data_IF_089647556255
#
_entry.id   IF_089647556255
#
_cell.length_a   1.000
_cell.length_b   1.000
_cell.length_c   1.000
_cell.angle_alpha   90.00
_cell.angle_beta   90.00
_cell.angle_gamma   90.00
#
_symmetry.space_group_name_H-M   'P 1'
#
loop_
_entity.id
_entity.type
_entity.pdbx_description
1 polymer ?
#
# COMPACT_ATOMS: atom_id res chain seq x y z
N UNK A 1 -26.47 4.79 -39.88
CA UNK A 1 -26.24 3.40 -38.86
C UNK A 1 -24.93 3.33 -38.34
N UNK A 2 -23.88 3.20 -39.92
CA UNK A 2 -22.55 2.20 -39.69
C UNK A 2 -21.79 3.04 -38.27
N UNK A 3 -22.00 4.83 -38.85
CA UNK A 3 -21.01 5.60 -37.68
C UNK A 3 -21.37 5.38 -36.40
N UNK A 4 -22.54 5.29 -36.16
CA UNK A 4 -23.00 5.26 -34.60
C UNK A 4 -22.30 4.31 -33.90
N UNK A 5 -22.18 3.00 -34.54
CA UNK A 5 -21.97 1.83 -33.71
C UNK A 5 -20.47 1.59 -34.11
N UNK A 6 -19.39 2.30 -34.19
CA UNK A 6 -18.21 2.64 -34.56
C UNK A 6 -18.02 3.82 -33.26
N UNK A 7 -18.98 4.52 -32.98
CA UNK A 7 -19.05 5.26 -31.50
C UNK A 7 -18.71 4.23 -30.13
N UNK A 8 -19.59 3.57 -30.20
CA UNK A 8 -20.25 2.76 -29.52
C UNK A 8 -18.94 1.65 -29.04
N UNK A 9 -18.07 1.31 -29.89
CA UNK A 9 -17.28 0.28 -29.65
C UNK A 9 -15.96 1.42 -29.51
N UNK A 10 -15.59 2.61 -29.89
CA UNK A 10 -14.78 3.39 -28.80
C UNK A 10 -15.00 3.61 -27.54
N UNK A 11 -16.25 3.69 -26.99
CA UNK A 11 -16.75 3.71 -25.20
C UNK A 11 -16.57 2.34 -24.33
N UNK A 12 -16.01 1.53 -24.69
CA UNK A 12 -15.96 0.33 -24.38
C UNK A 12 -14.67 0.23 -24.03
N UNK A 13 -13.78 1.23 -24.72
CA UNK A 13 -12.18 0.90 -24.28
C UNK A 13 -11.87 1.93 -22.92
N UNK A 14 -12.67 2.47 -21.88
CA UNK A 14 -12.28 2.35 -20.81
C UNK A 14 -11.58 1.43 -20.14
N UNK A 15 -10.65 1.25 -20.53
CA UNK A 15 -9.17 0.29 -19.79
C UNK A 15 -9.73 0.00 -18.36
N UNK A 16 -10.17 -1.18 -17.73
CA UNK A 16 -10.80 -1.64 -16.48
C UNK A 16 -9.10 -1.58 -15.96
N UNK A 17 -8.77 0.42 -15.29
CA UNK A 17 -8.08 0.50 -14.35
C UNK A 17 -8.42 -0.78 -12.98
N UNK A 18 -8.28 -2.42 -13.76
CA UNK A 18 -7.55 -3.35 -12.16
C UNK A 18 -6.98 -2.29 -11.06
N UNK A 19 -7.33 -1.08 -10.59
CA UNK A 19 -6.97 -0.30 -9.86
C UNK A 19 -6.03 -0.95 -8.97
N UNK A 20 -4.83 -0.78 -8.73
CA UNK A 20 -3.37 -1.54 -8.13
C UNK A 20 -3.71 -1.50 -6.17
N UNK A 21 -5.28 -2.46 -5.82
CA UNK A 21 -5.79 -2.46 -5.02
C UNK A 21 -4.30 -2.72 -3.82
N UNK A 22 -3.47 -2.70 -3.87
CA UNK A 22 -2.21 -3.32 -3.41
C UNK A 22 -1.29 -2.43 -3.63
N UNK A 23 -0.26 -2.13 -2.01
CA UNK A 23 0.95 -1.45 -2.46
C UNK A 23 1.96 -1.82 -1.56
N UNK A 24 3.36 -2.08 -1.86
CA UNK A 24 4.05 -2.13 -1.40
C UNK A 24 4.90 -1.27 -1.28
N UNK A 25 5.22 -0.27 0.22
CA UNK A 25 5.99 0.83 0.42
C UNK A 25 7.06 0.65 1.07
N UNK A 26 8.68 0.92 0.56
CA UNK A 26 9.83 1.08 1.39
C UNK A 26 10.74 2.68 1.46
N UNK A 27 10.87 2.58 2.54
CA UNK A 27 11.84 3.63 2.69
C UNK A 27 12.60 3.85 1.82
N UNK A 28 13.28 5.24 1.08
CA UNK A 28 14.03 5.62 0.28
C UNK A 28 15.48 5.69 1.31
N UNK A 29 14.91 5.78 2.28
CA UNK A 29 16.62 6.51 3.64
C UNK A 29 16.93 5.20 3.81
N UNK A 30 18.37 4.75 3.37
CA UNK A 30 19.00 3.66 3.52
C UNK A 30 19.48 4.19 5.33
N UNK A 31 19.46 4.89 5.80
CA UNK A 31 19.57 6.32 7.02
C UNK A 31 19.03 7.23 7.61
N UNK A 32 18.10 6.48 9.01
CA UNK A 32 17.77 6.91 10.02
C UNK A 32 18.37 5.93 11.35
N UNK A 33 19.50 5.97 11.70
CA UNK A 33 19.85 5.67 12.77
C UNK A 33 19.67 3.88 13.08
N UNK A 34 21.25 2.92 13.29
CA UNK A 34 20.91 1.91 14.29
C UNK A 34 20.92 3.00 15.80
N UNK A 35 19.54 2.91 15.92
CA UNK A 35 19.06 2.55 17.61
C UNK A 35 18.60 2.07 17.92
N UNK A 36 18.90 0.67 18.23
CA UNK A 36 18.58 -0.42 18.62
C UNK A 36 17.53 -1.08 17.93
N UNK A 37 17.30 -1.65 16.43
CA UNK A 37 16.59 -2.15 15.94
C UNK A 37 17.51 -3.28 15.26
N UNK A 38 17.94 -4.55 15.23
CA UNK A 38 18.46 -5.01 13.77
C UNK A 38 17.27 -5.16 12.77
N UNK A 39 18.06 -4.54 11.47
CA UNK A 39 17.76 -4.75 9.96
C UNK A 39 15.97 -4.88 9.67
N UNK A 40 15.15 -3.60 9.41
CA UNK A 40 14.85 -3.61 8.56
C UNK A 40 14.32 -2.72 7.83
N UNK A 41 14.06 -2.18 6.66
CA UNK A 41 14.07 -0.74 5.46
C UNK A 41 12.31 -0.66 5.97
N UNK A 42 11.94 0.02 6.61
CA UNK A 42 10.50 0.56 7.45
C UNK A 42 9.52 0.13 5.43
N UNK A 43 9.17 -1.06 5.72
CA UNK A 43 8.36 -1.46 4.23
C UNK A 43 6.66 -1.97 5.01
N UNK A 44 5.90 -1.04 4.35
CA UNK A 44 4.42 -1.07 4.50
C UNK A 44 3.48 -1.73 3.52
N UNK A 45 2.62 -2.56 3.51
CA UNK A 45 1.56 -3.47 2.85
C UNK A 45 0.20 -2.87 3.18
N UNK A 46 0.05 -2.09 1.71
CA UNK A 46 -1.62 -1.43 1.99
C UNK A 46 -2.40 -2.11 1.11
N UNK A 47 -3.55 -1.84 1.49
CA UNK A 47 -5.01 -2.37 0.34
C UNK A 47 -5.72 -1.43 1.17
N UNK A 48 -5.76 -1.00 -0.70
CA UNK A 48 -7.19 0.56 -1.01
C UNK A 48 -8.05 -0.39 -1.22
N UNK A 49 -9.11 -0.33 -0.76
CA UNK A 49 -10.59 -0.19 -1.33
C UNK A 49 -11.36 1.13 -1.61
N UNK A 50 -11.40 1.96 -2.17
CA UNK A 50 -11.82 2.64 -2.44
C UNK A 50 -12.94 3.18 -2.46
N UNK A 51 -13.77 2.00 -3.17
CA UNK A 51 -15.33 1.58 -3.35
C UNK A 51 -15.93 1.55 -1.76
N UNK A 52 -14.94 1.25 -0.92
CA UNK A 52 -15.75 1.21 0.48
C UNK A 52 -14.97 1.94 1.23
N UNK A 53 -14.38 3.31 0.70
CA UNK A 53 -13.55 4.05 1.49
C UNK A 53 -12.54 3.39 2.21
N UNK A 54 -11.92 2.55 2.47
CA UNK A 54 -10.87 1.68 3.69
C UNK A 54 -9.79 2.20 3.35
N UNK A 55 -8.60 1.51 4.20
CA UNK A 55 -7.17 0.96 3.98
C UNK A 55 -7.08 0.34 5.07
N UNK A 56 -6.61 -1.18 4.38
CA UNK A 56 -6.00 -2.15 5.80
C UNK A 56 -4.56 -2.30 5.35
N UNK A 57 -3.71 -2.12 6.26
CA UNK A 57 -2.18 -1.73 6.40
C UNK A 57 -1.67 -2.76 7.41
N UNK A 58 -0.43 -2.94 6.69
CA UNK A 58 0.24 -3.90 7.98
C UNK A 58 2.02 -2.95 7.78
N UNK A 59 2.50 -3.41 9.10
CA UNK A 59 3.78 -3.06 8.99
C UNK A 59 4.88 -4.01 10.12
N UNK A 60 6.12 -3.49 9.63
CA UNK A 60 6.98 -4.44 10.43
C UNK A 60 7.18 -4.31 11.94
N UNK A 61 6.60 -3.21 12.57
CA UNK A 61 6.34 -3.44 13.84
C UNK A 61 5.30 -4.33 14.40
N UNK A 62 3.97 -4.62 13.74
CA UNK A 62 2.88 -5.71 14.04
C UNK A 62 4.02 -7.24 15.08
N UNK A 63 3.50 -7.73 15.80
CA UNK A 63 3.71 -9.20 16.47
C UNK A 63 3.44 -9.92 15.38
N UNK A 64 4.04 -10.43 14.22
CA UNK A 64 3.74 -11.91 13.69
C UNK A 64 3.25 -13.09 14.40
N UNK A 65 3.80 -12.89 15.45
CA UNK A 65 3.70 -14.30 16.64
C UNK A 65 2.11 -14.31 16.65
N UNK A 66 1.43 -13.57 17.29
CA UNK A 66 0.44 -13.65 17.90
C UNK A 66 -0.84 -13.44 16.67
N UNK A 67 -1.19 -12.72 15.82
CA UNK A 67 -1.84 -12.76 14.53
C UNK A 67 -1.11 -11.88 13.57
N UNK A 68 -1.33 -12.07 12.64
CA UNK A 68 -1.09 -11.43 11.35
C UNK A 68 -2.02 -10.52 11.73
N UNK A 69 -2.75 -9.29 11.86
CA UNK A 69 -4.13 -8.90 11.37
C UNK A 69 -3.56 -7.36 11.13
N UNK A 70 -4.69 -7.30 9.91
CA UNK A 70 -5.08 -6.07 9.39
C UNK A 70 -5.03 -4.79 10.16
N UNK A 71 -3.80 -3.99 10.07
CA UNK A 71 -4.52 -2.73 10.89
C UNK A 71 -5.30 -1.21 10.38
N UNK A 72 -6.58 -1.38 10.54
CA UNK A 72 -7.45 -0.58 10.08
C UNK A 72 -7.06 0.77 9.88
N UNK A 73 -6.63 1.90 8.63
CA UNK A 73 -6.76 3.22 8.07
C UNK A 73 -8.19 3.63 8.18
N UNK A 74 -7.97 5.17 8.65
CA UNK A 74 -9.89 5.50 8.43
C UNK A 74 -9.49 6.84 7.73
N UNK A 75 -10.56 7.32 7.40
CA UNK A 75 -10.42 8.67 6.71
C UNK A 75 -9.75 8.87 5.04
N UNK A 76 -9.62 8.02 4.07
CA UNK A 76 -9.36 7.83 3.21
C UNK A 76 -9.90 8.36 2.42
N UNK A 77 -9.37 9.38 1.67
CA UNK A 77 -10.27 10.63 0.67
C UNK A 77 -9.08 10.99 -0.42
N UNK A 78 -9.08 11.91 -1.14
CA UNK A 78 -8.62 12.23 -1.98
C UNK A 78 -9.44 11.94 -3.80
N UNK A 79 -8.55 11.65 -4.75
CA UNK A 79 -8.94 12.05 -6.42
C UNK A 79 -7.96 11.02 -6.98
N UNK A 80 -7.95 11.39 -7.91
CA UNK A 80 -7.30 10.45 -9.42
C UNK A 80 -5.70 10.48 -8.73
N UNK A 81 -5.10 11.63 -8.49
CA UNK A 81 -4.00 12.20 -8.41
C UNK A 81 -3.23 12.28 -7.37
N UNK A 82 -4.29 12.19 -6.15
CA UNK A 82 -3.42 11.91 -4.67
C UNK A 82 -4.35 10.95 -3.73
N UNK A 83 -4.31 9.89 -2.92
CA UNK A 83 -4.79 9.81 -1.87
C UNK A 83 -4.43 10.34 -0.65
N UNK A 84 -5.15 10.24 0.43
CA UNK A 84 -4.72 10.66 2.28
C UNK A 84 -5.42 9.46 2.58
N UNK A 85 -4.72 8.97 3.83
CA UNK A 85 -5.14 8.14 4.89
C UNK A 85 -5.23 8.13 6.18
N UNK A 86 -5.33 8.35 7.55
CA UNK A 86 -4.72 8.30 8.52
C UNK A 86 -4.60 7.05 9.45
N UNK A 87 -3.45 6.65 9.82
CA UNK A 87 -3.05 5.70 10.57
C UNK A 87 -2.92 5.62 11.92
N UNK A 88 -3.66 4.92 12.45
CA UNK A 88 -3.19 4.70 14.29
C UNK A 88 -4.42 6.48 14.92
N UNK A 89 -5.17 6.81 14.53
CA UNK A 89 -6.02 8.18 14.29
C UNK A 89 -4.94 9.36 14.07
N UNK A 90 -4.02 9.22 14.24
CA UNK A 90 -3.10 10.62 14.54
C UNK A 90 -2.08 10.70 12.78
N UNK A 91 -1.39 9.84 12.25
CA UNK A 91 -0.21 9.70 11.68
C UNK A 91 -1.30 9.94 10.24
N UNK A 92 -0.90 11.16 9.42
CA UNK A 92 -1.25 10.90 8.00
C UNK A 92 -0.56 10.92 7.25
N UNK A 93 -1.14 9.86 6.25
CA UNK A 93 -0.37 9.31 4.46
C UNK A 93 -0.94 10.29 3.29
N UNK A 94 0.20 10.42 3.13
CA UNK A 94 0.24 11.13 1.56
C UNK A 94 0.40 10.21 0.75
N UNK A 95 -0.25 9.73 -0.64
CA UNK A 95 0.03 8.98 -1.95
C UNK A 95 -0.02 9.76 -3.13
N UNK A 96 0.97 10.24 -3.77
CA UNK A 96 0.98 10.55 -5.41
C UNK A 96 0.56 9.54 -5.93
N UNK A 97 -0.15 9.29 -6.23
CA UNK A 97 -0.94 8.03 -7.44
C UNK A 97 -0.05 7.83 -8.47
N UNK A 98 0.55 9.05 -9.26
CA UNK A 98 1.35 8.77 -10.32
C UNK A 98 2.62 8.63 -10.11
N UNK A 99 3.29 9.10 -9.41
CA UNK A 99 4.33 9.03 -9.25
C UNK A 99 4.95 7.52 -7.99
N UNK A 100 3.97 7.19 -7.52
CA UNK A 100 3.93 5.97 -6.27
C UNK A 100 4.83 6.58 -5.59
N UNK A 101 4.81 7.63 -5.10
CA UNK A 101 5.47 8.55 -3.54
C UNK A 101 4.82 8.41 -2.68
N UNK A 102 4.96 7.70 -1.60
CA UNK A 102 4.16 8.00 -0.30
C UNK A 102 4.67 8.83 0.90
N UNK A 103 4.23 9.95 1.46
CA UNK A 103 5.02 10.18 2.34
C UNK A 103 4.05 9.99 4.00
N UNK A 104 4.80 10.15 5.34
CA UNK A 104 4.21 9.75 6.16
C UNK A 104 5.46 9.94 7.50
N UNK A 105 4.80 10.75 8.03
CA UNK A 105 5.86 11.45 9.22
C UNK A 105 7.16 12.38 8.42
N UNK A 106 7.00 12.78 7.83
CA UNK A 106 7.80 13.93 7.03
C UNK A 106 8.87 12.24 5.83
N UNK A 107 8.74 11.63 6.39
CA UNK A 107 9.71 10.15 5.52
C UNK A 107 8.91 9.71 4.28
N UNK A 108 9.75 9.73 3.48
CA UNK A 108 9.34 9.47 1.83
C UNK A 108 9.43 7.97 1.60
N UNK A 109 8.94 7.22 0.86
CA UNK A 109 8.39 6.15 0.48
C UNK A 109 8.52 5.76 -0.59
N UNK A 110 9.07 4.69 -1.74
CA UNK A 110 9.08 4.24 -2.67
C UNK A 110 7.65 3.16 -2.72
N UNK A 111 6.50 3.52 -3.62
CA UNK A 111 6.01 1.96 -3.61
C UNK A 111 5.82 1.60 -4.88
N UNK A 112 5.05 0.15 -4.73
CA UNK A 112 5.22 -0.32 -6.20
C UNK A 112 3.52 -1.21 -5.76
N UNK A 113 3.18 -0.35 -6.72
CA UNK A 113 1.38 -1.34 -6.97
C UNK A 113 1.16 -2.42 -7.50
N UNK A 114 0.61 -3.10 -7.12
CA UNK A 114 -0.15 -4.65 -7.49
C UNK A 114 -1.26 -5.04 -7.06
N UNK A 115 -2.11 -5.80 -7.59
CA UNK A 115 -3.38 -6.48 -6.95
C UNK A 115 -3.09 -6.89 -5.15
N UNK A 116 -4.11 -7.06 -5.00
CA UNK A 116 -4.50 -7.19 -3.11
C UNK A 116 -3.84 -8.72 -3.16
N UNK A 117 -4.58 -9.52 -3.89
CA UNK A 117 -3.60 -11.03 -3.74
C UNK A 117 -2.01 -11.18 -3.27
N UNK A 118 -1.43 -10.11 -4.79
CA UNK A 118 -0.06 -10.46 -5.00
C UNK A 118 0.81 -9.55 -3.19
N UNK A 119 0.02 -8.02 -2.64
CA UNK A 119 0.36 -7.62 -1.77
C UNK A 119 0.12 -8.95 -0.45
N UNK A 120 -0.86 -9.38 -0.17
CA UNK A 120 -1.01 -10.77 0.53
C UNK A 120 0.41 -11.49 0.78
N UNK A 121 0.17 -12.11 -0.46
CA UNK A 121 1.57 -13.14 -0.67
C UNK A 121 2.66 -12.00 -0.32
N UNK A 122 3.25 -11.18 -1.31
CA UNK A 122 4.38 -10.35 -0.65
C UNK A 122 4.82 -10.54 0.93
N UNK A 123 3.65 -9.64 1.41
CA UNK A 123 3.52 -9.56 2.82
C UNK A 123 3.62 -10.76 3.82
N UNK A 124 3.35 -12.21 3.55
CA UNK A 124 3.64 -13.04 4.01
C UNK A 124 4.44 -14.17 3.80
N UNK A 125 5.43 -13.81 3.27
CA UNK A 125 6.40 -14.05 2.41
C UNK A 125 7.95 -13.57 3.56
N UNK A 126 7.58 -12.38 3.55
CA UNK A 126 8.34 -11.51 4.38
C UNK A 126 8.32 -11.54 5.77
N UNK A 127 6.95 -11.59 6.54
CA UNK A 127 7.07 -12.16 7.52
C UNK A 127 7.47 -13.79 8.48
N UNK A 128 7.12 -14.75 6.96
CA UNK A 128 7.87 -15.64 7.27
C UNK A 128 9.21 -15.80 7.45
N UNK A 129 10.08 -15.13 6.62
CA UNK A 129 11.56 -15.50 6.24
C UNK A 129 11.88 -14.53 7.53
N UNK A 130 11.14 -13.62 8.04
CA UNK A 130 11.65 -12.98 9.33
C UNK A 130 11.34 -13.67 10.82
N UNK A 131 10.13 -14.61 10.57
CA UNK A 131 10.55 -16.11 11.53
C UNK A 131 11.31 -16.90 11.35
N UNK A 132 12.18 -17.02 10.69
CA UNK A 132 12.72 -18.25 9.90
C UNK A 132 14.19 -17.53 11.07
N UNK A 133 14.48 -16.44 10.57
CA UNK A 133 15.82 -15.56 10.93
C UNK A 133 15.81 -15.52 12.39
N UNK A 134 14.42 -15.27 13.10
CA UNK A 134 14.66 -15.59 14.53
C UNK A 134 14.56 -16.71 14.91
N UNK A 135 14.20 -17.88 14.65
CA UNK A 135 14.39 -19.09 15.29
C UNK A 135 12.82 -19.19 15.99
N UNK A 136 11.70 -18.92 15.59
CA UNK A 136 10.59 -18.98 16.34
C UNK A 136 9.75 -19.59 15.46
#
# INVERSE_FOLDING_TARGET
MKKLLLLLSLLLATSGFTEAKGLECKSEVTSISKINSEEGYDTYWYRIDLDKGRVLYNSIGQSYLTKLRDLIADKLRGDISKLYWRENKSIEVELDRKTLEMTKLKISYKCTAMTEDQVIRKRDAYFQEIRKKNKI
#
